data_IF_063974970570
#
_entry.id   IF_063974970570
#
_cell.length_a   1.000
_cell.length_b   1.000
_cell.length_c   1.000
_cell.angle_alpha   90.00
_cell.angle_beta   90.00
_cell.angle_gamma   90.00
#
_symmetry.space_group_name_H-M   'P 1'
#
loop_
_entity.id
_entity.type
_entity.pdbx_description
1 polymer ?
#
# COMPACT_ATOMS: atom_id res chain seq x y z
N UNK A 1 18.87 -32.79 -11.56
CA UNK A 1 17.60 -32.75 -12.77
C UNK A 1 16.17 -31.93 -11.71
N UNK A 2 15.84 -30.52 -11.16
CA UNK A 2 14.97 -30.57 -10.67
C UNK A 2 14.03 -30.20 -11.79
N UNK A 3 12.75 -30.83 -11.24
CA UNK A 3 11.12 -30.31 -12.52
C UNK A 3 10.94 -29.26 -12.25
N UNK A 4 10.54 -28.29 -12.39
CA UNK A 4 10.25 -27.28 -12.18
C UNK A 4 9.03 -26.84 -12.97
N UNK A 5 7.48 -26.63 -11.95
CA UNK A 5 6.29 -26.33 -12.39
C UNK A 5 6.23 -24.98 -12.93
N UNK A 6 6.58 -24.71 -14.62
CA UNK A 6 6.41 -23.24 -15.03
C UNK A 6 5.51 -22.66 -14.18
N UNK A 7 3.69 -22.81 -14.13
CA UNK A 7 2.85 -22.26 -13.82
C UNK A 7 3.18 -21.70 -12.02
N UNK A 8 3.37 -22.36 -11.48
CA UNK A 8 3.98 -22.50 -10.03
C UNK A 8 4.90 -21.33 -9.77
N UNK A 9 5.78 -21.47 -10.66
CA UNK A 9 7.23 -20.56 -10.69
C UNK A 9 6.70 -19.18 -10.88
N UNK A 10 5.97 -19.32 -11.95
CA UNK A 10 4.76 -18.04 -12.66
C UNK A 10 3.94 -17.44 -11.38
N UNK A 11 3.75 -18.01 -10.72
CA UNK A 11 2.72 -17.42 -9.62
C UNK A 11 3.30 -17.20 -8.54
N UNK A 12 4.47 -17.24 -8.03
CA UNK A 12 5.24 -17.21 -7.36
C UNK A 12 6.33 -15.82 -7.60
N UNK A 13 6.40 -15.48 -8.70
CA UNK A 13 7.28 -14.48 -9.24
C UNK A 13 5.69 -13.02 -9.43
N UNK A 14 4.68 -13.41 -9.14
CA UNK A 14 4.13 -12.19 -9.22
C UNK A 14 4.28 -10.98 -8.20
N UNK A 15 3.67 -9.64 -8.44
CA UNK A 15 4.14 -8.53 -7.27
C UNK A 15 3.38 -8.90 -6.62
N UNK A 16 3.64 -8.42 -5.15
CA UNK A 16 3.19 -8.82 -4.23
C UNK A 16 3.20 -7.27 -3.04
N UNK A 17 2.59 -7.01 -2.66
CA UNK A 17 2.16 -5.85 -1.79
C UNK A 17 2.52 -5.98 0.03
N UNK A 18 2.99 -5.48 0.33
CA UNK A 18 3.08 -6.19 1.58
C UNK A 18 3.04 -4.30 2.84
N UNK A 19 2.24 -4.79 4.03
CA UNK A 19 2.39 -3.85 4.81
C UNK A 19 1.23 -3.90 5.92
N UNK A 20 1.00 -2.73 6.40
CA UNK A 20 -0.26 -2.61 7.63
C UNK A 20 -1.38 -2.70 7.02
N UNK A 21 -1.99 -3.83 7.85
CA UNK A 21 -3.64 -4.18 7.47
C UNK A 21 -4.18 -4.17 8.65
N UNK A 22 -5.41 -3.49 9.07
CA UNK A 22 -7.03 -3.75 9.67
C UNK A 22 -7.97 -4.45 9.30
N UNK A 23 -8.54 -4.97 10.76
CA UNK A 23 -9.90 -5.50 10.02
C UNK A 23 -10.69 -4.56 10.66
N UNK A 24 -11.78 -4.08 9.63
CA UNK A 24 -13.02 -2.98 9.37
C UNK A 24 -13.93 -3.42 10.99
N UNK A 25 -14.48 -5.04 11.04
CA UNK A 25 -15.21 -5.43 11.79
C UNK A 25 -14.50 -5.62 13.67
N UNK A 26 -13.52 -6.21 13.71
CA UNK A 26 -12.77 -6.75 14.95
C UNK A 26 -11.64 -5.43 15.59
N UNK A 27 -11.17 -4.91 14.38
CA UNK A 27 -9.80 -3.81 14.84
C UNK A 27 -8.73 -4.67 15.13
N UNK A 28 -8.89 -5.75 14.44
CA UNK A 28 -6.99 -6.84 14.87
C UNK A 28 -6.49 -6.16 13.83
N UNK A 29 -5.63 -5.65 13.80
CA UNK A 29 -4.18 -5.51 13.23
C UNK A 29 -3.13 -6.21 12.78
N UNK A 30 -2.76 -6.02 11.67
CA UNK A 30 -1.46 -7.55 11.06
C UNK A 30 -0.56 -6.43 10.16
N UNK A 31 0.24 -7.42 9.71
CA UNK A 31 0.91 -7.13 8.59
C UNK A 31 0.82 -8.38 7.69
N UNK A 32 0.22 -7.65 6.62
CA UNK A 32 -0.35 -8.45 5.53
C UNK A 32 0.72 -8.68 4.22
N UNK A 33 0.44 -9.58 3.86
CA UNK A 33 1.42 -9.93 2.16
C UNK A 33 0.29 -10.46 1.18
N UNK A 34 -0.02 -9.72 0.18
CA UNK A 34 -1.25 -9.56 -0.60
C UNK A 34 -0.70 -9.32 -2.24
N UNK A 35 -1.49 -10.25 -3.26
CA UNK A 35 -0.97 -9.93 -4.87
C UNK A 35 -1.33 -8.01 -4.85
N UNK A 36 -0.24 -7.62 -5.82
CA UNK A 36 -0.89 -6.08 -6.38
C UNK A 36 -1.87 -6.03 -6.92
N UNK A 37 -2.76 -4.97 -6.36
CA UNK A 37 -4.01 -5.17 -6.55
C UNK A 37 -5.44 -6.09 -5.31
N UNK A 38 -4.79 -6.57 -4.59
CA UNK A 38 -5.81 -6.67 -3.52
C UNK A 38 -6.17 -6.02 -2.84
N UNK A 39 -7.72 -5.74 -2.38
CA UNK A 39 -8.50 -4.91 -1.81
C UNK A 39 -8.83 -5.31 -0.49
N UNK A 40 -9.21 -6.88 -0.85
CA UNK A 40 -9.99 -7.31 0.40
C UNK A 40 -9.19 -8.42 0.84
N UNK A 41 -9.44 -8.94 2.53
CA UNK A 41 -8.08 -9.76 2.40
C UNK A 41 -9.03 -10.43 3.98
N UNK A 42 -8.89 -11.97 4.11
CA UNK A 42 -9.52 -12.60 5.34
C UNK A 42 -8.44 -12.02 6.48
N UNK A 43 -9.75 -11.45 7.97
CA UNK A 43 -9.25 -11.31 8.85
C UNK A 43 -8.64 -12.70 9.35
N UNK A 44 -7.65 -12.70 10.11
CA UNK A 44 -7.11 -14.00 10.59
C UNK A 44 -7.20 -14.38 12.08
N UNK A 45 -8.05 -12.58 12.64
CA UNK A 45 -8.74 -13.25 14.17
C UNK A 45 -10.35 -13.61 14.34
N UNK A 46 -10.91 -13.00 13.32
CA UNK A 46 -12.10 -13.44 13.18
C UNK A 46 -12.67 -14.02 11.78
N UNK A 47 -11.87 -14.39 10.78
CA UNK A 47 -11.87 -15.11 9.80
C UNK A 47 -12.96 -14.77 8.73
N UNK A 48 -13.88 -13.58 9.22
CA UNK A 48 -14.41 -12.45 8.18
C UNK A 48 -13.30 -11.73 7.10
N UNK A 49 -14.04 -11.60 5.54
CA UNK A 49 -13.09 -11.17 5.00
C UNK A 49 -13.00 -9.07 5.03
N UNK A 50 -12.77 -8.63 5.80
CA UNK A 50 -12.81 -7.23 5.97
C UNK A 50 -11.62 -6.76 6.26
N UNK A 51 -10.43 -7.39 6.10
CA UNK A 51 -9.00 -6.97 6.26
C UNK A 51 -9.11 -5.45 5.18
N UNK A 52 -8.52 -4.91 5.54
CA UNK A 52 -7.88 -3.53 4.10
C UNK A 52 -6.24 -3.13 4.73
N UNK A 53 -5.88 -2.87 3.87
CA UNK A 53 -4.37 -2.00 4.05
C UNK A 53 -4.79 -0.82 4.83
N UNK A 54 -3.91 -0.73 5.62
CA UNK A 54 -4.45 1.02 6.58
C UNK A 54 -3.47 2.01 5.53
N UNK A 55 -2.76 1.71 4.98
CA UNK A 55 -1.87 2.88 4.13
C UNK A 55 -1.74 2.92 3.11
N UNK A 56 -1.36 3.67 2.28
CA UNK A 56 -0.95 3.87 1.10
C UNK A 56 0.42 2.56 0.61
N UNK A 57 0.00 2.16 -0.86
CA UNK A 57 1.08 1.38 -1.19
C UNK A 57 2.33 1.99 -1.87
N UNK A 58 3.61 2.10 -0.72
CA UNK A 58 4.74 2.75 -1.32
C UNK A 58 5.50 2.07 -1.85
N UNK A 59 5.93 2.98 -3.27
CA UNK A 59 7.44 2.32 -3.76
C UNK A 59 8.65 2.56 -2.39
N UNK A 60 9.78 1.63 -2.93
CA UNK A 60 11.07 1.51 -2.39
C UNK A 60 11.61 2.72 -2.72
N UNK A 61 12.26 3.98 -2.20
CA UNK A 61 12.57 4.88 -2.49
C UNK A 61 13.07 6.19 -1.49
N UNK A 62 13.40 7.47 -1.85
CA UNK A 62 12.75 8.76 -1.43
C UNK A 62 11.90 9.49 -1.74
N UNK A 63 11.11 9.67 -1.05
CA UNK A 63 9.85 10.32 -0.90
C UNK A 63 9.85 11.53 -0.72
N UNK A 64 9.34 12.17 -1.33
CA UNK A 64 9.13 13.96 -1.23
C UNK A 64 7.91 14.11 0.24
N UNK A 65 8.51 14.82 1.62
CA UNK A 65 7.43 14.73 2.71
C UNK A 65 7.56 16.58 2.49
N UNK A 66 6.63 16.88 2.63
CA UNK A 66 6.00 19.05 3.14
C UNK A 66 6.63 18.64 4.16
N UNK A 67 7.00 19.98 4.61
CA UNK A 67 7.84 20.49 5.74
C UNK A 67 6.51 20.31 7.22
N UNK A 68 5.19 20.05 7.05
CA UNK A 68 4.25 19.30 8.22
C UNK A 68 3.80 17.87 7.83
N UNK A 69 4.97 16.97 7.71
CA UNK A 69 5.28 15.29 7.44
C UNK A 69 4.20 15.07 6.61
N UNK A 70 3.82 15.58 5.44
CA UNK A 70 2.46 14.83 4.50
C UNK A 70 3.69 14.73 3.37
N UNK A 71 2.95 13.10 2.96
CA UNK A 71 3.87 12.43 1.61
C UNK A 71 2.66 12.72 0.60
N UNK A 72 1.49 12.95 0.57
CA UNK A 72 0.43 13.18 -0.32
C UNK A 72 0.30 14.29 -1.07
N UNK A 73 -0.06 14.53 -1.96
CA UNK A 73 0.52 16.01 -2.94
C UNK A 73 -0.84 16.05 -3.61
N UNK A 74 -1.70 16.74 -4.44
CA UNK A 74 -2.71 17.75 -4.98
C UNK A 74 -2.25 18.36 -6.12
N UNK A 75 -1.98 17.37 -7.31
CA UNK A 75 -1.52 18.01 -8.94
C UNK A 75 -2.52 18.28 -9.25
N UNK A 76 -2.24 20.33 -9.61
CA UNK A 76 -3.24 21.23 -10.10
C UNK A 76 -1.88 21.78 -12.06
N UNK A 77 -3.34 22.49 -12.61
CA UNK A 77 -2.70 23.01 -13.50
C UNK A 77 -1.45 24.31 -12.96
N UNK A 78 -1.28 24.39 -12.03
CA UNK A 78 -0.56 26.11 -11.49
C UNK A 78 0.12 25.33 -10.86
N UNK A 79 0.62 23.30 -10.27
CA UNK A 79 1.74 23.41 -9.49
C UNK A 79 1.06 22.13 -8.88
N UNK A 80 2.16 21.60 -7.49
CA UNK A 80 1.74 21.16 -6.90
C UNK A 80 1.79 21.78 -5.41
N UNK A 81 0.45 20.98 -4.66
CA UNK A 81 0.06 21.61 -3.15
C UNK A 81 -0.19 20.29 -2.40
N UNK A 82 0.44 20.73 -1.05
CA UNK A 82 0.06 19.85 0.12
C UNK A 82 -1.32 20.03 0.67
N UNK A 83 -2.31 18.94 0.63
CA UNK A 83 -3.55 18.83 0.92
C UNK A 83 -3.69 19.11 2.79
N UNK A 84 -2.73 18.47 3.20
CA UNK A 84 -2.66 18.69 4.92
C UNK A 84 -2.40 19.94 5.16
N UNK A 85 -2.07 20.79 4.60
CA UNK A 85 -1.13 22.08 5.30
C UNK A 85 -1.41 23.89 4.21
N UNK A 86 -1.79 23.00 2.88
CA UNK A 86 -2.16 24.22 2.03
C UNK A 86 -0.37 24.83 0.99
N UNK A 87 0.29 23.78 1.62
CA UNK A 87 1.79 24.73 1.57
C UNK A 87 1.98 24.04 -0.23
N UNK A 88 2.13 25.08 -1.61
CA UNK A 88 2.81 25.30 -2.84
C UNK A 88 4.14 24.40 -2.63
N UNK A 89 4.37 23.21 -3.32
CA UNK A 89 5.37 22.92 -2.87
C UNK A 89 6.40 23.28 -4.51
N UNK A 90 7.77 23.29 -4.09
CA UNK A 90 8.41 23.73 -5.35
C UNK A 90 10.10 22.85 -5.43
N UNK A 91 10.31 22.30 -6.51
CA UNK A 91 11.75 21.92 -6.74
C UNK A 91 11.86 19.98 -6.32
N UNK A 92 10.57 19.19 -6.59
CA UNK A 92 10.56 18.28 -6.92
C UNK A 92 10.92 17.66 -8.26
#
# INVERSE_FOLDING_TARGET
>A
MTVIDLAQAKADSEPHMSGAAVCLACKHEWVAVALVGTVWMDCPACGLERGRYRGPVGIAGLHWHCKCGNDLFHATQDGMYCPNCGEWQHGF
#
